data_IF_290427563210
#
_entry.id   IF_290427563210
#
_cell.length_a   1.000
_cell.length_b   1.000
_cell.length_c   1.000
_cell.angle_alpha   90.00
_cell.angle_beta   90.00
_cell.angle_gamma   90.00
#
_symmetry.space_group_name_H-M   'P 1'
#
loop_
_entity.id
_entity.type
_entity.pdbx_description
1 polymer ?
#
# COMPACT_ATOMS: atom_id res chain seq x y z
N UNK A 1 -15.52 53.89 70.16
CA UNK A 1 -15.08 52.83 69.69
C UNK A 1 -15.67 51.86 69.05
N UNK A 2 -16.13 51.89 67.80
CA UNK A 2 -16.60 50.94 66.87
C UNK A 2 -15.90 51.24 65.54
N UNK A 3 -15.07 50.03 65.47
CA UNK A 3 -14.21 49.78 64.29
C UNK A 3 -15.10 48.82 62.95
N UNK A 4 -15.30 49.62 61.60
CA UNK A 4 -16.22 49.10 60.82
C UNK A 4 -15.16 48.48 59.57
N UNK A 5 -15.21 47.40 59.68
CA UNK A 5 -14.85 46.19 58.74
C UNK A 5 -15.30 46.66 56.95
N UNK A 6 -14.57 46.88 55.83
CA UNK A 6 -14.72 46.82 54.71
C UNK A 6 -15.05 45.43 53.96
N UNK A 7 -16.19 45.21 53.45
CA UNK A 7 -16.81 44.06 52.77
C UNK A 7 -15.86 44.26 51.36
N UNK A 8 -15.24 42.84 51.36
CA UNK A 8 -14.78 42.75 50.10
C UNK A 8 -15.71 42.27 48.55
N UNK A 9 -15.18 43.35 47.73
CA UNK A 9 -16.17 42.63 46.25
C UNK A 9 -15.74 41.74 45.56
N UNK A 10 -17.04 41.19 45.17
CA UNK A 10 -16.83 39.91 44.13
C UNK A 10 -16.73 39.89 43.17
N UNK A 11 -15.61 39.59 42.48
CA UNK A 11 -15.68 39.50 41.17
C UNK A 11 -16.21 38.22 40.35
N UNK A 12 -16.91 38.68 39.00
CA UNK A 12 -17.62 38.18 38.26
C UNK A 12 -17.21 36.68 37.35
N UNK A 13 -17.71 35.47 37.32
CA UNK A 13 -16.79 35.00 36.54
C UNK A 13 -17.11 35.08 35.03
N UNK A 14 -16.01 34.92 34.77
CA UNK A 14 -15.49 34.90 32.98
C UNK A 14 -16.56 34.35 31.55
N UNK A 15 -17.09 34.42 31.10
CA UNK A 15 -17.55 33.54 29.91
C UNK A 15 -16.56 32.31 29.59
N UNK A 16 -17.71 31.08 29.41
CA UNK A 16 -16.52 29.58 28.77
C UNK A 16 -16.91 29.80 27.54
N UNK A 17 -15.71 29.42 26.63
CA UNK A 17 -15.80 29.44 25.42
C UNK A 17 -16.14 27.94 24.86
N UNK A 18 -17.07 27.64 24.16
CA UNK A 18 -17.47 26.54 23.71
C UNK A 18 -16.18 26.02 22.72
N UNK A 19 -15.73 24.55 22.81
CA UNK A 19 -14.58 24.22 21.78
C UNK A 19 -15.46 23.68 20.85
N UNK A 20 -14.74 24.46 19.53
CA UNK A 20 -15.21 24.22 17.63
C UNK A 20 -15.16 22.36 17.73
N UNK A 21 -15.58 21.81 17.02
CA UNK A 21 -15.67 20.15 16.68
C UNK A 21 -14.26 20.29 15.56
N UNK A 22 -13.51 19.20 16.33
CA UNK A 22 -12.35 18.49 15.73
C UNK A 22 -12.71 17.86 14.49
N UNK A 23 -12.00 17.84 13.34
CA UNK A 23 -12.14 17.39 12.18
C UNK A 23 -12.00 15.61 12.22
N UNK A 24 -12.68 14.76 11.89
CA UNK A 24 -13.02 13.18 11.87
C UNK A 24 -11.69 12.89 11.52
N UNK A 25 -10.75 11.84 12.12
CA UNK A 25 -9.50 11.30 11.90
C UNK A 25 -9.44 10.61 10.74
N UNK A 26 -8.66 11.02 9.61
CA UNK A 26 -8.63 10.00 8.52
C UNK A 26 -9.08 8.46 8.68
N UNK A 27 -8.97 8.07 8.20
CA UNK A 27 -8.52 6.04 8.01
C UNK A 27 -7.45 6.45 8.50
N UNK A 28 -6.70 5.30 9.29
CA UNK A 28 -5.21 5.09 9.56
C UNK A 28 -4.72 4.00 8.43
N UNK A 29 -3.95 4.00 7.33
CA UNK A 29 -3.57 3.37 6.28
C UNK A 29 -3.68 1.55 7.26
N UNK A 30 -3.49 0.75 6.50
CA UNK A 30 -3.63 -0.25 7.20
C UNK A 30 -2.06 -0.93 7.72
N UNK A 31 -2.11 -0.63 8.60
CA UNK A 31 -0.01 -1.27 9.08
C UNK A 31 -0.15 -2.79 9.06
N UNK A 32 0.46 -3.15 8.18
CA UNK A 32 0.95 -4.67 7.67
C UNK A 32 2.31 -4.79 8.27
N UNK A 33 2.59 -5.36 9.46
CA UNK A 33 3.76 -5.68 10.23
C UNK A 33 4.74 -6.58 8.95
N UNK A 34 5.04 -6.72 7.92
CA UNK A 34 5.48 -7.43 6.42
C UNK A 34 6.25 -6.49 5.87
N UNK A 35 6.90 -7.70 4.86
CA UNK A 35 7.36 -6.77 3.63
C UNK A 35 5.96 -6.30 3.09
N UNK A 36 5.09 -7.08 2.69
CA UNK A 36 4.31 -6.76 1.93
C UNK A 36 3.42 -5.26 2.39
N UNK A 37 3.52 -4.66 4.01
CA UNK A 37 3.54 -3.45 4.12
C UNK A 37 4.49 -2.33 3.84
N UNK A 38 5.67 -2.47 3.86
CA UNK A 38 6.79 -1.83 3.07
C UNK A 38 6.32 -1.21 2.07
N UNK A 39 6.32 -2.30 1.05
CA UNK A 39 6.06 -2.15 -0.80
C UNK A 39 4.86 -1.17 -0.88
N UNK A 40 3.59 -1.36 0.16
CA UNK A 40 2.53 -0.65 0.33
C UNK A 40 2.82 0.75 0.64
N UNK A 41 3.85 1.26 1.44
CA UNK A 41 4.14 2.64 1.70
C UNK A 41 5.08 2.86 0.41
N UNK A 42 6.18 2.33 0.35
CA UNK A 42 6.90 3.13 -0.92
C UNK A 42 6.20 2.99 -2.17
N UNK A 43 5.01 2.49 -2.24
CA UNK A 43 4.32 2.44 -3.62
C UNK A 43 3.23 3.93 -3.22
N UNK A 44 2.70 4.15 -1.86
CA UNK A 44 2.07 4.74 -1.94
C UNK A 44 2.74 6.43 -1.63
N UNK A 45 4.14 6.31 -1.46
CA UNK A 45 5.01 7.76 -1.16
C UNK A 45 5.07 8.52 -2.99
N UNK A 46 5.58 7.31 -3.65
CA UNK A 46 5.68 7.34 -4.99
C UNK A 46 4.62 7.82 -5.53
N UNK A 47 3.60 7.50 -5.35
CA UNK A 47 2.01 7.68 -6.31
C UNK A 47 1.50 9.32 -5.56
N UNK A 48 1.44 9.37 -4.49
CA UNK A 48 1.97 10.94 -4.02
C UNK A 48 3.07 12.11 -4.29
N UNK A 49 3.84 11.61 -4.80
CA UNK A 49 4.55 12.91 -5.54
C UNK A 49 4.18 12.67 -7.40
N UNK A 50 3.55 11.91 -7.73
CA UNK A 50 3.02 11.94 -8.92
C UNK A 50 1.17 12.25 -8.79
N UNK A 51 1.38 12.38 -7.70
CA UNK A 51 -0.32 13.33 -7.71
C UNK A 51 -1.32 11.79 -8.06
N UNK A 52 -0.90 11.09 -7.84
CA UNK A 52 -2.05 9.44 -7.84
C UNK A 52 -2.72 9.34 -6.30
N UNK A 53 -3.80 8.74 -6.59
CA UNK A 53 -4.61 8.58 -5.07
C UNK A 53 -3.80 7.33 -4.71
N UNK A 54 -3.99 7.22 -3.34
CA UNK A 54 -3.05 5.83 -2.46
C UNK A 54 -4.07 4.62 -3.36
N UNK A 55 -3.47 3.29 -3.33
CA UNK A 55 -3.66 2.18 -3.31
C UNK A 55 -3.70 1.58 -2.09
N UNK A 56 -4.89 0.27 -1.78
CA UNK A 56 -5.50 -0.60 -1.02
C UNK A 56 -4.89 -1.30 -1.36
N UNK A 57 -4.45 -1.99 0.14
CA UNK A 57 -4.05 -3.81 -0.23
C UNK A 57 -5.70 -4.59 -0.70
N UNK A 58 -5.56 -5.60 -1.71
CA UNK A 58 -6.61 -5.89 -1.50
C UNK A 58 -6.15 -7.53 -1.92
N UNK A 59 -7.48 -8.62 -0.94
CA UNK A 59 -6.71 -10.04 -0.60
C UNK A 59 -6.71 -10.74 -2.12
N UNK A 60 -7.59 -10.36 -3.01
CA UNK A 60 -7.34 -10.99 -3.85
C UNK A 60 -6.55 -11.17 -5.02
N UNK A 61 -6.11 -9.60 -4.91
CA UNK A 61 -4.81 -9.48 -5.83
C UNK A 61 -3.78 -10.02 -4.99
N UNK A 62 -3.28 -9.66 -3.75
CA UNK A 62 -2.61 -10.23 -2.74
C UNK A 62 -2.34 -11.89 -3.02
N UNK A 63 -2.98 -12.58 -2.91
CA UNK A 63 -3.17 -14.06 -3.69
C UNK A 63 -2.85 -14.68 -4.82
N UNK A 64 -2.96 -13.50 -5.98
CA UNK A 64 -2.28 -13.47 -7.41
C UNK A 64 -1.12 -13.78 -7.35
N UNK A 65 -0.79 -12.35 -6.36
CA UNK A 65 0.94 -12.32 -6.49
C UNK A 65 1.32 -12.98 -5.87
N UNK A 66 0.93 -13.75 -4.69
CA UNK A 66 1.95 -14.93 -3.70
C UNK A 66 1.88 -16.49 -4.67
N UNK A 67 0.88 -16.47 -5.10
CA UNK A 67 0.94 -17.60 -6.08
C UNK A 67 1.81 -17.65 -6.85
N UNK A 68 1.96 -16.13 -7.77
CA UNK A 68 2.79 -16.51 -8.88
C UNK A 68 4.37 -16.15 -8.31
N UNK A 69 4.99 -15.66 -7.35
CA UNK A 69 6.24 -15.49 -6.94
C UNK A 69 6.51 -16.81 -6.44
N UNK A 70 5.47 -17.71 -5.73
CA UNK A 70 5.58 -19.13 -5.26
C UNK A 70 5.90 -20.16 -6.18
N UNK A 71 4.85 -19.87 -7.05
CA UNK A 71 5.40 -21.08 -8.81
C UNK A 71 6.65 -20.73 -9.76
N UNK A 72 7.02 -19.07 -9.76
CA UNK A 72 8.33 -18.77 -10.18
C UNK A 72 9.15 -19.27 -9.26
N UNK A 73 9.22 -19.14 -8.05
CA UNK A 73 10.30 -19.74 -7.32
C UNK A 73 10.20 -21.39 -7.67
N UNK A 74 9.64 -22.11 -7.26
CA UNK A 74 9.07 -24.06 -7.26
C UNK A 74 9.58 -24.40 -8.67
N UNK A 75 9.10 -23.27 -9.65
CA UNK A 75 9.55 -24.09 -10.65
C UNK A 75 10.44 -23.62 -11.81
N UNK A 76 11.59 -22.50 -11.32
CA UNK A 76 12.93 -22.09 -11.48
C UNK A 76 12.48 -21.35 -12.63
N UNK A 77 11.17 -20.31 -13.45
CA UNK A 77 11.20 -19.60 -14.15
C UNK A 77 10.94 -18.14 -13.80
N UNK A 78 11.35 -17.05 -14.85
CA UNK A 78 10.79 -15.71 -14.44
C UNK A 78 10.03 -15.12 -15.58
N UNK A 79 8.58 -15.24 -15.86
CA UNK A 79 7.76 -14.29 -16.42
C UNK A 79 6.67 -14.05 -15.80
N UNK A 80 5.44 -13.21 -16.83
CA UNK A 80 4.56 -12.85 -16.51
C UNK A 80 3.45 -13.83 -16.47
N UNK A 81 3.61 -14.73 -17.85
CA UNK A 81 3.29 -16.05 -18.07
C UNK A 81 3.58 -17.14 -17.41
N UNK A 82 2.24 -18.05 -16.81
CA UNK A 82 2.62 -19.08 -16.04
C UNK A 82 2.73 -20.42 -17.02
N UNK A 83 4.03 -21.32 -16.20
CA UNK A 83 4.44 -22.24 -17.17
C UNK A 83 2.92 -22.96 -17.85
N UNK A 84 1.83 -23.07 -17.09
CA UNK A 84 0.22 -23.93 -17.24
C UNK A 84 -0.32 -22.63 -18.13
N UNK A 85 0.35 -21.99 -18.60
CA UNK A 85 -0.25 -20.90 -19.74
C UNK A 85 -1.26 -19.09 -19.47
N UNK A 86 -1.44 -19.85 -17.88
CA UNK A 86 -2.14 -18.56 -17.55
C UNK A 86 -1.40 -16.96 -17.17
N UNK A 87 -2.35 -16.34 -17.92
CA UNK A 87 -1.44 -14.49 -18.06
C UNK A 87 -1.67 -14.45 -16.43
N UNK A 88 -1.09 -13.15 -16.05
CA UNK A 88 -1.62 -12.38 -15.00
C UNK A 88 -2.80 -12.29 -14.64
N UNK A 89 -3.74 -11.69 -16.05
CA UNK A 89 -4.74 -11.49 -15.84
C UNK A 89 -5.88 -12.39 -15.71
N UNK A 90 -5.40 -14.06 -16.10
CA UNK A 90 -6.38 -15.22 -15.29
C UNK A 90 -6.10 -15.48 -14.03
N UNK A 91 -4.64 -15.78 -13.59
CA UNK A 91 -4.82 -15.42 -11.85
C UNK A 91 -5.29 -14.61 -11.19
N UNK A 92 -5.12 -13.30 -11.52
CA UNK A 92 -5.71 -11.96 -10.89
C UNK A 92 -7.56 -12.59 -10.55
N UNK A 93 -8.10 -12.54 -12.40
CA UNK A 93 -9.47 -13.21 -12.01
C UNK A 93 -9.75 -14.68 -11.24
N UNK A 94 -8.98 -15.75 -11.46
CA UNK A 94 -8.84 -16.77 -10.39
C UNK A 94 -9.14 -16.87 -9.17
N UNK A 95 -8.41 -15.42 -8.88
CA UNK A 95 -7.93 -15.54 -7.19
C UNK A 95 -9.67 -14.27 -7.15
N UNK A 96 -10.28 -13.86 -7.73
CA UNK A 96 -11.61 -13.42 -7.32
C UNK A 96 -11.65 -11.71 -7.57
N UNK A 97 -10.37 -11.19 -8.26
CA UNK A 97 -10.39 -9.99 -8.31
C UNK A 97 -11.83 -9.69 -9.39
N UNK A 98 -12.56 -8.33 -8.92
CA UNK A 98 -13.60 -7.61 -9.99
C UNK A 98 -13.21 -6.68 -10.64
N UNK A 99 -12.32 -6.39 -10.55
CA UNK A 99 -11.27 -5.06 -11.06
C UNK A 99 -11.30 -4.77 -12.96
N UNK A 100 -11.48 -4.32 -13.76
CA UNK A 100 -11.10 -4.11 -15.02
C UNK A 100 -10.20 -3.90 -15.57
N UNK A 101 -9.22 -2.67 -14.92
CA UNK A 101 -7.93 -2.44 -15.02
C UNK A 101 -7.22 -3.32 -14.26
N UNK A 102 -6.15 -3.52 -14.69
CA UNK A 102 -5.02 -4.85 -13.84
C UNK A 102 -3.56 -4.18 -14.59
N UNK A 103 -2.67 -4.80 -13.71
CA UNK A 103 -1.17 -4.61 -13.96
C UNK A 103 -0.47 -5.70 -13.15
N UNK A 104 0.69 -5.95 -13.76
CA UNK A 104 1.39 -6.55 -13.09
C UNK A 104 3.22 -5.81 -13.38
N UNK A 105 3.89 -5.98 -11.89
CA UNK A 105 5.18 -5.73 -11.69
C UNK A 105 5.91 -7.19 -11.07
N UNK A 106 6.82 -8.02 -12.14
CA UNK A 106 7.57 -9.02 -11.51
C UNK A 106 9.00 -8.35 -11.32
N UNK A 107 9.95 -9.30 -10.20
CA UNK A 107 11.45 -8.55 -9.97
C UNK A 107 12.03 -10.44 -9.68
N UNK A 108 13.17 -10.35 -9.88
CA UNK A 108 13.59 -11.81 -9.32
C UNK A 108 15.27 -11.40 -8.86
N UNK A 109 15.91 -11.93 -7.81
CA UNK A 109 17.11 -11.50 -7.34
C UNK A 109 17.64 -10.67 -6.41
N UNK A 110 16.50 -9.75 -5.56
CA UNK A 110 17.09 -8.80 -5.00
C UNK A 110 16.25 -8.90 -4.17
N UNK A 111 17.23 -9.22 -2.31
CA UNK A 111 16.69 -9.77 -1.31
C UNK A 111 15.96 -8.44 -0.43
N UNK A 112 15.46 -7.08 -0.87
CA UNK A 112 14.45 -6.19 -0.48
C UNK A 112 13.89 -5.74 -1.24
N UNK A 113 12.90 -5.31 -0.53
CA UNK A 113 11.66 -4.56 -1.27
C UNK A 113 12.00 -2.95 -1.92
N UNK A 114 12.90 -2.35 -0.90
CA UNK A 114 13.67 -0.89 -1.04
C UNK A 114 14.16 -1.14 -2.94
N UNK A 115 15.11 -2.51 -3.00
CA UNK A 115 15.94 -2.93 -3.94
C UNK A 115 15.12 -3.03 -5.40
N UNK A 116 13.89 -3.62 -5.32
CA UNK A 116 12.74 -3.98 -6.29
C UNK A 116 12.55 -2.30 -6.37
N UNK A 117 11.89 -1.98 -5.54
CA UNK A 117 11.38 -0.52 -6.22
C UNK A 117 11.83 0.05 -6.62
N UNK A 118 13.38 0.66 -6.44
CA UNK A 118 14.24 1.40 -7.08
C UNK A 118 14.56 0.63 -8.31
N UNK A 119 14.51 -0.67 -8.47
CA UNK A 119 14.91 -1.29 -9.88
C UNK A 119 13.14 -1.10 -10.58
N UNK A 120 12.12 -1.03 -10.21
CA UNK A 120 10.85 -1.11 -11.20
C UNK A 120 10.64 0.72 -10.99
N UNK A 121 11.31 1.48 -10.50
CA UNK A 121 11.13 3.01 -10.77
C UNK A 121 12.21 3.45 -11.66
N UNK A 122 12.93 2.57 -11.72
CA UNK A 122 14.37 3.32 -13.05
C UNK A 122 13.44 2.04 -14.51
N UNK A 123 12.75 1.18 -14.33
CA UNK A 123 12.49 0.83 -15.88
C UNK A 123 11.23 1.76 -16.28
N UNK A 124 10.63 2.31 -17.16
CA UNK A 124 9.54 2.66 -17.93
C UNK A 124 8.62 1.94 -17.32
N UNK A 125 8.47 0.76 -18.12
CA UNK A 125 6.82 -0.03 -17.99
C UNK A 125 6.93 -0.41 -16.41
N UNK A 126 7.49 -0.55 -15.54
CA UNK A 126 6.68 -1.03 -14.27
C UNK A 126 6.86 0.24 -13.45
N UNK A 127 7.54 1.57 -14.03
CA UNK A 127 7.30 2.57 -13.37
C UNK A 127 5.60 2.91 -13.64
N UNK A 128 5.42 2.92 -14.85
CA UNK A 128 4.08 3.24 -15.79
C UNK A 128 2.99 2.53 -15.06
N UNK A 129 3.41 1.29 -14.42
CA UNK A 129 2.31 0.53 -13.77
C UNK A 129 1.98 1.54 -12.18
N UNK A 130 3.46 1.35 -11.22
CA UNK A 130 3.17 2.50 -10.07
C UNK A 130 2.88 3.87 -10.11
N UNK A 131 2.44 4.25 -11.22
CA UNK A 131 2.03 5.52 -11.62
C UNK A 131 1.37 5.75 -11.99
N UNK A 132 0.13 4.82 -12.28
CA UNK A 132 -0.88 4.23 -12.95
C UNK A 132 -2.34 4.88 -12.41
N UNK A 133 -2.68 6.34 -11.80
CA UNK A 133 -3.99 6.44 -11.32
C UNK A 133 -5.40 6.24 -11.34
N UNK A 134 -5.60 5.57 -12.27
CA UNK A 134 -6.62 4.54 -12.45
C UNK A 134 -6.57 3.51 -11.52
N UNK A 135 -5.07 2.77 -10.76
CA UNK A 135 -5.50 1.85 -9.99
C UNK A 135 -5.77 2.21 -8.68
N UNK A 136 -6.36 1.59 -7.89
CA UNK A 136 -6.94 1.94 -6.75
C UNK A 136 -6.71 0.53 -5.58
N UNK A 137 -6.39 -0.24 -6.29
CA UNK A 137 -5.69 -1.28 -5.35
C UNK A 137 -4.34 -2.08 -5.74
N UNK A 138 -4.35 -2.67 -4.80
CA UNK A 138 -2.48 -3.81 -4.90
C UNK A 138 -2.95 -4.71 -4.22
N UNK A 139 -1.91 -5.92 -4.59
CA UNK A 139 -1.35 -7.49 -4.03
C UNK A 139 0.33 -7.10 -4.09
N UNK A 140 1.02 -7.89 -3.09
CA UNK A 140 2.12 -8.35 -3.53
C UNK A 140 2.63 -9.42 -2.55
N UNK A 141 3.09 -10.13 -3.52
CA UNK A 141 3.79 -11.50 -3.21
C UNK A 141 5.17 -11.99 -3.19
N UNK A 142 5.41 -12.38 -2.17
CA UNK A 142 7.22 -12.49 -2.32
C UNK A 142 6.99 -14.48 -1.97
N UNK A 143 8.20 -15.09 -2.10
CA UNK A 143 8.41 -16.16 -2.45
C UNK A 143 10.31 -16.20 -2.56
N UNK A 144 10.91 -17.33 -1.47
CA UNK A 144 12.57 -17.40 -1.50
C UNK A 144 12.60 -18.44 -1.80
N UNK A 145 13.53 -19.16 -2.82
CA UNK A 145 14.18 -19.95 -3.42
C UNK A 145 13.94 -19.97 -4.83
N UNK A 146 14.46 -20.76 -5.83
CA UNK A 146 14.36 -20.88 -6.74
C UNK A 146 16.21 -20.42 -7.37
N UNK A 147 16.67 -20.22 -9.06
CA UNK A 147 17.59 -19.47 -9.61
C UNK A 147 18.23 -18.50 -9.24
N UNK A 148 16.76 -17.52 -8.92
CA UNK A 148 17.29 -16.02 -8.73
C UNK A 148 17.08 -16.22 -6.73
N UNK A 149 17.06 -16.99 -6.06
CA UNK A 149 17.28 -16.92 -4.57
C UNK A 149 15.59 -15.85 -4.30
N UNK A 150 15.48 -15.23 -4.76
CA UNK A 150 14.35 -14.05 -4.35
C UNK A 150 13.08 -13.71 -5.69
N UNK A 151 12.05 -13.86 -5.14
CA UNK A 151 11.22 -13.41 -6.50
C UNK A 151 9.59 -12.53 -5.94
N UNK A 152 9.21 -11.94 -6.37
CA UNK A 152 8.73 -10.77 -6.47
C UNK A 152 7.67 -10.34 -7.73
N UNK A 153 6.29 -10.21 -6.88
CA UNK A 153 4.96 -9.92 -7.98
C UNK A 153 4.42 -8.56 -6.94
N UNK A 154 3.83 -7.93 -7.51
CA UNK A 154 3.36 -6.94 -7.51
C UNK A 154 1.64 -6.80 -8.53
N UNK A 155 0.84 -7.10 -8.14
CA UNK A 155 -0.65 -6.75 -8.96
C UNK A 155 -1.18 -5.84 -8.56
N UNK A 156 -1.49 -4.99 -9.52
CA UNK A 156 -2.61 -3.87 -9.32
C UNK A 156 -3.99 -3.96 -9.75
N UNK A 157 -4.83 -3.30 -8.99
CA UNK A 157 -6.24 -3.03 -9.93
C UNK A 157 -6.93 -1.98 -9.54
N UNK A 158 -7.57 -1.65 -10.90
CA UNK A 158 -8.51 -0.36 -10.42
C UNK A 158 -9.86 -0.32 -10.51
#
# INVERSE_FOLDING_TARGET
>A
MRTTTPTRARVPPRPRSTPKPSPKPAPKPPSGTGVTGQFLSLVNSERAKAGCGAVRSNSALQRAAQGHSADMAAKNYFSHTSKDGRTFADRIRAAGYGGSTIGENIAAGQSTASAVMRSWLASSGHRANILNCAFTAIGVGYARGGSYGHYWTQDFGG
#
